data_IF_157595915788
#
_entry.id   IF_157595915788
#
_cell.length_a   1.000
_cell.length_b   1.000
_cell.length_c   1.000
_cell.angle_alpha   90.00
_cell.angle_beta   90.00
_cell.angle_gamma   90.00
#
_symmetry.space_group_name_H-M   'P 1'
#
loop_
_entity.id
_entity.type
_entity.pdbx_description
1 polymer ?
#
# COMPACT_ATOMS: atom_id res chain seq x y z
N UNK A 1 -29.11 -21.34 8.91
CA UNK A 1 -28.67 -22.11 8.03
C UNK A 1 -27.54 -21.78 7.97
N UNK A 2 -26.61 -22.91 9.03
CA UNK A 2 -25.42 -22.11 9.17
C UNK A 2 -24.57 -23.28 7.91
N UNK A 3 -23.30 -22.41 6.62
CA UNK A 3 -23.15 -22.89 5.98
C UNK A 3 -21.18 -23.72 6.49
N UNK A 4 -21.13 -24.58 7.13
CA UNK A 4 -20.35 -25.57 6.90
C UNK A 4 -18.87 -24.84 6.47
N UNK A 5 -18.06 -25.37 7.51
CA UNK A 5 -16.35 -25.12 8.15
C UNK A 5 -15.90 -24.01 7.12
N UNK A 6 -15.39 -22.57 8.31
CA UNK A 6 -14.09 -21.97 8.19
C UNK A 6 -12.66 -22.35 7.81
N UNK A 7 -12.93 -23.04 6.58
CA UNK A 7 -11.70 -23.65 6.40
C UNK A 7 -11.42 -22.75 4.89
N UNK A 8 -10.36 -21.90 5.31
CA UNK A 8 -9.66 -21.20 4.33
C UNK A 8 -8.46 -22.06 3.52
N UNK A 9 -8.64 -22.18 2.06
CA UNK A 9 -7.23 -22.48 1.24
C UNK A 9 -5.94 -21.30 1.26
N UNK A 10 -5.06 -21.79 1.73
CA UNK A 10 -3.66 -20.94 1.58
C UNK A 10 -2.45 -21.93 0.69
N UNK A 11 -2.04 -21.05 0.00
CA UNK A 11 -0.63 -21.23 -0.72
C UNK A 11 0.27 -20.77 0.52
N UNK A 12 1.74 -21.22 0.86
CA UNK A 12 2.41 -20.96 1.91
C UNK A 12 3.52 -20.93 0.88
N UNK A 13 4.35 -19.75 0.83
CA UNK A 13 5.48 -19.53 0.12
C UNK A 13 6.67 -19.11 1.04
N UNK A 14 7.63 -20.14 1.32
CA UNK A 14 8.74 -20.36 2.23
C UNK A 14 9.96 -20.43 1.18
N UNK A 15 11.22 -19.84 2.02
CA UNK A 15 12.77 -20.39 1.79
C UNK A 15 13.24 -20.85 2.54
N UNK A 16 14.27 -21.69 2.08
CA UNK A 16 15.20 -22.53 3.17
C UNK A 16 16.11 -22.34 3.85
N UNK A 17 16.47 -21.19 3.56
CA UNK A 17 17.33 -19.91 4.41
C UNK A 17 16.71 -19.08 5.39
N UNK A 18 15.33 -18.84 4.86
CA UNK A 18 14.47 -18.11 6.13
C UNK A 18 13.76 -18.67 6.84
N UNK A 19 13.45 -18.40 7.85
CA UNK A 19 12.47 -19.19 9.11
C UNK A 19 11.39 -18.62 8.78
N UNK A 20 11.13 -17.35 7.87
CA UNK A 20 9.63 -17.20 7.64
C UNK A 20 9.06 -17.09 6.24
N UNK A 21 7.77 -17.01 6.13
CA UNK A 21 6.81 -17.24 5.10
C UNK A 21 6.07 -16.46 5.21
N UNK A 22 4.98 -16.82 3.76
CA UNK A 22 4.27 -15.78 3.69
C UNK A 22 2.59 -17.16 3.43
N UNK A 23 1.38 -16.43 3.28
CA UNK A 23 0.67 -17.28 3.01
C UNK A 23 -0.13 -16.14 2.05
N UNK A 24 -0.78 -17.14 1.09
CA UNK A 24 -1.30 -16.65 0.00
C UNK A 24 -2.72 -17.42 -0.03
N UNK A 25 -3.64 -16.31 -0.58
CA UNK A 25 -4.85 -16.80 -0.39
C UNK A 25 -5.23 -17.40 -2.11
N UNK A 26 -5.54 -18.63 -2.05
CA UNK A 26 -5.71 -19.43 -3.22
C UNK A 26 -7.12 -19.37 -4.09
N UNK A 27 -7.95 -19.29 -3.93
CA UNK A 27 -9.55 -18.86 -3.86
C UNK A 27 -9.94 -17.51 -4.56
N UNK A 28 -10.71 -17.38 -5.05
CA UNK A 28 -11.14 -16.36 -5.44
C UNK A 28 -10.92 -15.29 -6.45
N UNK A 29 -9.68 -15.41 -7.29
CA UNK A 29 -8.85 -14.57 -7.37
C UNK A 29 -8.08 -14.94 -8.77
N UNK A 30 -7.58 -13.98 -9.59
CA UNK A 30 -6.79 -14.07 -11.11
C UNK A 30 -5.45 -13.79 -10.81
N UNK A 31 -5.01 -13.67 -9.53
CA UNK A 31 -3.49 -12.95 -9.26
C UNK A 31 -3.39 -13.64 -7.51
N UNK A 32 -2.51 -13.90 -7.06
CA UNK A 32 -1.88 -14.03 -5.81
C UNK A 32 -2.26 -13.01 -5.03
N UNK A 33 -3.01 -13.43 -3.39
CA UNK A 33 -3.05 -12.13 -2.66
C UNK A 33 -2.26 -12.71 -1.27
N UNK A 34 -1.98 -11.90 -1.07
CA UNK A 34 -1.59 -12.07 0.39
C UNK A 34 -2.34 -12.01 1.48
N UNK A 35 -2.19 -13.24 2.33
CA UNK A 35 -3.10 -13.40 3.44
C UNK A 35 -2.89 -13.19 4.72
N UNK A 36 -1.40 -13.82 5.23
CA UNK A 36 -0.98 -13.47 6.55
C UNK A 36 0.60 -14.15 6.51
N UNK A 37 1.56 -13.96 7.18
CA UNK A 37 2.97 -13.97 7.61
C UNK A 37 2.89 -14.93 8.71
N UNK A 38 4.35 -16.18 8.03
CA UNK A 38 4.35 -17.47 9.27
C UNK A 38 5.87 -16.85 9.70
N UNK A 39 5.59 -16.28 11.05
CA UNK A 39 7.56 -16.38 11.88
C UNK A 39 8.03 -17.11 11.69
N UNK A 40 7.56 -18.71 11.40
CA UNK A 40 8.39 -19.76 11.57
C UNK A 40 7.12 -20.58 11.35
N UNK A 41 7.68 -21.28 9.79
CA UNK A 41 7.44 -22.20 8.61
C UNK A 41 7.82 -23.45 9.39
N UNK A 42 8.98 -23.66 9.81
CA UNK A 42 9.43 -24.97 10.38
C UNK A 42 8.51 -25.56 11.42
N UNK A 43 8.60 -24.77 12.03
CA UNK A 43 7.37 -25.00 13.75
C UNK A 43 5.64 -25.32 13.15
N UNK A 44 5.36 -24.34 11.39
CA UNK A 44 4.33 -24.92 11.12
C UNK A 44 4.51 -26.12 10.33
N UNK A 45 5.24 -26.58 9.69
CA UNK A 45 5.34 -27.68 9.05
C UNK A 45 5.74 -28.96 9.67
N UNK A 46 6.56 -28.98 11.22
CA UNK A 46 6.30 -29.80 12.03
C UNK A 46 5.12 -30.20 13.07
N UNK A 47 4.48 -28.98 12.95
CA UNK A 47 3.13 -28.92 14.19
C UNK A 47 1.71 -28.97 13.33
N UNK A 48 1.41 -28.47 11.90
CA UNK A 48 0.37 -28.56 11.65
C UNK A 48 -0.52 -27.34 12.09
N UNK A 49 0.12 -26.63 13.35
CA UNK A 49 -0.64 -25.36 14.33
C UNK A 49 0.11 -24.58 14.05
N UNK A 50 -0.38 -23.52 13.27
CA UNK A 50 0.09 -21.90 13.82
C UNK A 50 -1.13 -21.16 14.83
N UNK A 51 -0.48 -20.29 15.97
CA UNK A 51 -1.17 -19.50 16.75
C UNK A 51 -0.87 -18.42 16.04
N UNK A 52 -1.54 -17.70 15.22
CA UNK A 52 -1.97 -16.41 14.44
C UNK A 52 -2.31 -15.85 15.68
N UNK A 53 -1.43 -14.49 16.59
CA UNK A 53 -1.90 -14.41 17.61
C UNK A 53 -2.83 -12.99 17.13
N UNK A 54 -3.66 -12.76 17.49
CA UNK A 54 -5.03 -11.90 16.98
C UNK A 54 -4.71 -10.66 16.73
N UNK A 55 -3.46 -10.26 16.65
CA UNK A 55 -2.85 -8.80 16.52
C UNK A 55 -2.61 -8.24 15.34
N UNK A 56 -3.09 -9.07 13.99
CA UNK A 56 -2.86 -9.17 12.89
C UNK A 56 -3.60 -7.94 11.97
N UNK A 57 -4.43 -7.63 12.34
CA UNK A 57 -5.42 -6.90 12.17
C UNK A 57 -5.13 -5.60 11.34
N UNK A 58 -3.94 -5.14 12.33
CA UNK A 58 -3.15 -3.83 11.98
C UNK A 58 -1.96 -4.22 11.71
N UNK A 59 -1.32 -5.31 11.06
CA UNK A 59 0.34 -5.68 11.13
C UNK A 59 0.15 -5.06 9.48
N UNK A 60 -0.36 -5.88 8.77
CA UNK A 60 -0.24 -5.49 7.08
C UNK A 60 -1.53 -4.69 6.24
N UNK A 61 -1.45 -3.63 5.51
CA UNK A 61 -2.56 -3.19 4.90
C UNK A 61 -2.50 -3.54 3.67
N UNK A 62 -3.93 -3.49 3.00
CA UNK A 62 -3.60 -3.24 1.48
C UNK A 62 -3.73 -1.72 0.72
N UNK A 63 -2.85 -1.57 -0.07
CA UNK A 63 -2.74 -0.45 -0.49
C UNK A 63 -2.48 -0.27 -2.12
N UNK A 64 -3.25 0.58 -2.92
CA UNK A 64 -3.04 1.22 -3.85
C UNK A 64 -1.80 1.76 -4.66
N UNK A 65 -0.66 1.03 -4.86
CA UNK A 65 0.36 2.18 -5.17
C UNK A 65 0.10 2.73 -6.67
N UNK A 66 0.64 3.84 -6.41
CA UNK A 66 0.68 4.18 -8.22
C UNK A 66 2.54 5.24 -8.24
N UNK A 67 2.95 4.79 -9.37
CA UNK A 67 4.31 5.16 -9.62
C UNK A 67 3.88 5.73 -11.20
N UNK A 68 4.96 6.80 -11.08
CA UNK A 68 4.93 7.18 -12.14
C UNK A 68 5.48 6.30 -13.34
N UNK A 69 5.02 6.95 -14.65
CA UNK A 69 4.87 6.09 -15.69
C UNK A 69 4.14 4.81 -15.98
N UNK A 70 3.68 4.12 -14.55
CA UNK A 70 2.92 3.03 -14.39
C UNK A 70 1.28 2.88 -14.00
N UNK A 71 0.49 2.35 -14.39
CA UNK A 71 -0.67 1.84 -14.19
C UNK A 71 -0.79 1.57 -12.51
N UNK A 72 -1.52 1.50 -11.99
CA UNK A 72 -1.83 0.85 -10.32
C UNK A 72 -2.23 0.46 -10.23
N UNK A 73 -1.35 -0.59 -8.90
CA UNK A 73 -1.62 -1.92 -8.57
C UNK A 73 -1.58 -1.84 -7.56
N UNK A 74 -2.35 -2.57 -7.21
CA UNK A 74 -2.75 -3.78 -5.39
C UNK A 74 -1.44 -3.96 -4.80
N UNK A 75 -1.03 -3.66 -3.76
CA UNK A 75 -0.01 -4.20 -2.90
C UNK A 75 -0.90 -4.49 -0.93
N UNK A 76 -0.25 -5.53 -0.87
CA UNK A 76 -0.22 -5.43 0.39
C UNK A 76 1.17 -4.76 1.20
N UNK A 77 1.19 -4.13 2.51
CA UNK A 77 2.68 -3.57 3.25
C UNK A 77 2.42 -3.77 4.61
N UNK A 78 3.46 -3.97 5.02
CA UNK A 78 3.39 -3.87 6.78
C UNK A 78 2.75 -2.30 7.13
N UNK A 79 1.80 -2.47 7.75
CA UNK A 79 1.06 -1.07 8.57
C UNK A 79 2.47 -0.47 9.15
N UNK A 80 3.36 -0.02 9.06
CA UNK A 80 4.69 0.08 9.64
C UNK A 80 5.01 1.85 8.76
N UNK A 81 5.56 2.61 10.23
CA UNK A 81 6.51 4.01 9.26
C UNK A 81 7.54 3.53 8.50
N UNK A 82 8.09 2.58 8.90
CA UNK A 82 9.23 2.10 7.83
C UNK A 82 8.84 1.77 6.35
N UNK A 83 7.94 0.82 7.22
CA UNK A 83 7.12 0.47 5.42
C UNK A 83 6.56 1.13 4.53
N UNK A 84 5.95 2.22 5.18
CA UNK A 84 5.47 3.46 4.29
C UNK A 84 6.72 4.18 3.84
N UNK A 85 7.96 4.58 4.88
CA UNK A 85 8.65 5.30 4.28
C UNK A 85 10.04 4.30 3.31
N UNK A 86 9.74 3.68 3.38
CA UNK A 86 10.61 2.84 1.93
C UNK A 86 9.76 2.52 0.49
N UNK A 87 8.44 2.33 1.18
CA UNK A 87 7.75 2.72 -0.44
C UNK A 87 7.68 3.56 -1.34
N UNK A 88 7.55 4.63 -0.50
CA UNK A 88 7.41 6.12 -1.41
C UNK A 88 8.85 6.49 -1.39
N UNK A 89 10.13 6.32 -0.51
CA UNK A 89 11.61 6.27 -0.83
C UNK A 89 11.72 7.65 -0.26
N UNK A 90 11.33 8.20 1.30
CA UNK A 90 11.59 8.91 2.12
C UNK A 90 11.18 8.97 3.05
N UNK A 91 10.80 10.24 3.47
CA UNK A 91 9.54 10.82 4.83
C UNK A 91 8.77 10.95 4.12
N UNK A 92 7.58 10.75 5.28
CA UNK A 92 6.54 10.44 4.63
C UNK A 92 5.54 12.01 4.72
N UNK A 93 4.07 12.28 4.12
CA UNK A 93 3.31 13.07 3.96
C UNK A 93 2.59 12.50 3.75
N UNK A 94 0.97 12.73 4.63
CA UNK A 94 -0.60 12.16 4.46
C UNK A 94 -1.22 13.53 3.49
N UNK A 95 -1.79 13.43 2.14
CA UNK A 95 -2.83 13.88 1.57
C UNK A 95 -4.21 13.28 1.35
N UNK A 96 -5.05 14.13 2.27
CA UNK A 96 -6.75 13.58 2.02
C UNK A 96 -6.89 13.94 0.64
N UNK A 97 -7.68 12.46 0.39
CA UNK A 97 -8.85 12.27 -0.60
C UNK A 97 -10.26 12.18 -0.25
N UNK A 98 -10.31 11.52 0.74
CA UNK A 98 -11.94 11.37 1.09
C UNK A 98 -11.49 10.61 2.76
N UNK A 99 -13.07 10.80 3.50
CA UNK A 99 -13.29 10.63 4.79
C UNK A 99 -12.85 8.70 4.94
N UNK A 100 -12.54 8.20 3.96
CA UNK A 100 -11.99 6.90 3.88
C UNK A 100 -10.86 6.32 3.40
N UNK A 101 -10.27 7.29 2.59
CA UNK A 101 -8.84 7.33 1.92
C UNK A 101 -7.90 8.66 2.08
N UNK A 102 -6.75 8.28 2.17
CA UNK A 102 -5.20 9.33 2.23
C UNK A 102 -4.26 8.21 1.54
N UNK A 103 -3.64 9.71 0.55
CA UNK A 103 -2.15 9.14 -0.15
C UNK A 103 -1.25 9.29 0.91
N UNK A 104 -0.46 8.57 0.79
CA UNK A 104 0.81 8.51 1.44
C UNK A 104 1.69 9.17 0.51
N UNK A 105 2.37 10.27 0.26
CA UNK A 105 3.60 9.82 -0.48
C UNK A 105 4.96 10.74 0.22
N UNK A 106 5.94 11.12 -0.31
CA UNK A 106 6.99 11.76 0.21
C UNK A 106 7.47 12.92 0.02
N UNK A 107 7.68 13.38 1.50
CA UNK A 107 7.46 14.92 1.91
C UNK A 107 8.43 15.57 1.21
N UNK A 108 9.90 15.04 0.91
CA UNK A 108 10.80 15.79 0.17
C UNK A 108 11.09 15.89 -1.29
N UNK A 109 9.82 14.88 -1.95
CA UNK A 109 9.79 14.42 -3.23
C UNK A 109 10.04 15.23 -4.59
N UNK A 110 9.66 16.79 -3.85
CA UNK A 110 9.75 17.75 -5.08
C UNK A 110 11.38 18.53 -5.10
N UNK A 111 11.58 18.11 -3.83
CA UNK A 111 13.06 18.89 -3.29
C UNK A 111 14.29 17.97 -3.62
N UNK A 112 14.07 16.44 -3.99
CA UNK A 112 14.90 15.59 -4.65
C UNK A 112 14.47 15.39 -5.81
N UNK A 113 13.82 16.63 -6.41
CA UNK A 113 13.39 16.18 -8.17
C UNK A 113 13.49 14.70 -8.20
N UNK A 114 12.65 14.35 -7.67
CA UNK A 114 11.48 12.44 -8.10
C UNK A 114 11.02 13.04 -9.07
N UNK A 115 10.87 12.07 -10.37
CA UNK A 115 9.85 12.10 -11.66
C UNK A 115 8.03 12.58 -11.36
N UNK A 116 7.95 13.83 -12.17
CA UNK A 116 6.41 14.21 -11.83
C UNK A 116 5.14 12.48 -12.26
N UNK A 117 4.48 12.60 -11.06
CA UNK A 117 3.67 11.46 -11.06
C UNK A 117 2.21 11.79 -11.42
N UNK A 118 1.28 12.09 -10.62
CA UNK A 118 -0.40 12.67 -10.84
C UNK A 118 -0.61 14.10 -10.15
N UNK A 119 -1.34 14.56 -10.97
CA UNK A 119 -1.70 15.93 -10.44
C UNK A 119 -3.09 15.93 -8.87
N UNK A 120 -2.91 15.75 -7.78
CA UNK A 120 -3.63 15.79 -7.05
C UNK A 120 -4.33 16.88 -6.42
N UNK A 121 -5.25 17.54 -6.39
CA UNK A 121 -5.75 18.95 -6.40
C UNK A 121 -5.21 19.82 -6.92
N UNK A 122 -4.48 20.66 -6.47
CA UNK A 122 -3.92 21.97 -7.32
C UNK A 122 -2.78 21.67 -7.49
N UNK A 123 -2.09 20.38 -6.74
CA UNK A 123 -0.80 20.18 -6.63
C UNK A 123 0.05 18.59 -7.30
N UNK A 124 1.63 18.61 -7.33
CA UNK A 124 1.75 17.56 -8.35
C UNK A 124 2.52 16.80 -7.15
N UNK A 125 2.13 15.12 -7.42
CA UNK A 125 2.81 14.25 -6.56
C UNK A 125 4.23 13.58 -6.97
N UNK A 126 5.40 14.18 -6.44
CA UNK A 126 6.59 13.81 -6.90
C UNK A 126 6.91 12.30 -6.19
N UNK A 127 7.17 10.91 -7.65
CA UNK A 127 7.92 9.64 -7.13
C UNK A 127 6.52 9.14 -7.09
N UNK A 128 6.64 7.85 -6.48
CA UNK A 128 6.11 6.65 -6.21
C UNK A 128 4.65 7.31 -4.49
N UNK A 129 3.32 7.12 -4.80
CA UNK A 129 2.59 7.72 -3.68
C UNK A 129 2.09 5.97 -3.49
N UNK A 130 1.35 5.94 -2.42
CA UNK A 130 0.29 4.87 -2.14
C UNK A 130 -1.07 5.52 -1.64
N UNK A 131 -2.01 4.78 -1.95
CA UNK A 131 -3.31 5.22 -1.22
C UNK A 131 -3.50 3.78 -0.13
N UNK A 132 -3.82 4.76 1.23
CA UNK A 132 -4.35 3.85 2.19
C UNK A 132 -5.80 4.20 2.77
N UNK A 133 -6.24 3.67 3.14
CA UNK A 133 -7.37 3.65 4.25
C UNK A 133 -7.74 3.67 5.34
N UNK A 134 -8.67 4.98 5.67
CA UNK A 134 -8.31 5.45 6.97
C UNK A 134 -10.06 5.45 7.77
N UNK A 135 -9.82 5.94 9.01
CA UNK A 135 -11.05 5.62 9.93
C UNK A 135 -10.64 6.86 10.73
N UNK A 136 -12.12 7.11 11.66
CA UNK A 136 -11.71 7.78 12.91
C UNK A 136 -10.87 7.36 13.81
N UNK A 137 -9.68 6.46 13.59
CA UNK A 137 -8.90 6.05 14.48
C UNK A 137 -7.58 6.54 14.38
N UNK A 138 -6.61 5.99 14.66
CA UNK A 138 -4.89 6.44 15.07
C UNK A 138 -4.27 5.78 13.65
N UNK A 139 -4.64 5.05 12.85
CA UNK A 139 -3.91 3.65 12.44
C UNK A 139 -4.66 4.11 11.07
N UNK A 140 -3.51 3.64 9.95
CA UNK A 140 -4.07 3.35 8.78
C UNK A 140 -4.78 2.21 8.54
N UNK A 141 -5.62 1.90 7.83
CA UNK A 141 -5.83 0.39 7.47
C UNK A 141 -6.17 0.08 6.05
N UNK A 142 -6.70 -1.72 5.35
CA UNK A 142 -6.85 -1.75 4.00
C UNK A 142 -7.75 -1.23 3.17
N UNK A 143 -7.04 -0.32 2.33
CA UNK A 143 -8.73 0.14 1.29
C UNK A 143 -9.67 -0.91 1.25
N UNK A 144 -11.03 -0.36 1.21
CA UNK A 144 -12.29 -1.35 0.78
C UNK A 144 -11.76 -1.97 -0.91
N UNK A 145 -12.38 -2.91 -1.24
CA UNK A 145 -12.43 -3.06 -2.74
C UNK A 145 -13.23 -1.92 -3.51
N UNK A 146 -14.24 -0.90 -3.21
CA UNK A 146 -14.89 -0.08 -3.71
C UNK A 146 -13.68 0.80 -3.84
N UNK A 147 -12.72 1.24 -2.85
CA UNK A 147 -12.17 2.63 -3.06
C UNK A 147 -10.81 2.23 -4.11
N UNK A 148 -10.57 0.73 -3.81
CA UNK A 148 -9.51 0.28 -4.66
C UNK A 148 -10.11 0.74 -6.25
N UNK A 149 -11.19 0.43 -6.35
CA UNK A 149 -11.41 0.28 -8.16
C UNK A 149 -11.72 1.81 -8.44
N UNK A 150 -12.57 2.25 -7.77
CA UNK A 150 -11.99 4.27 -7.57
C UNK A 150 -11.09 4.47 -7.95
N UNK A 151 -10.35 4.39 -7.09
CA UNK A 151 -8.61 4.89 -7.30
C UNK A 151 -7.89 4.79 -7.91
N UNK A 152 -8.01 3.67 -8.44
CA UNK A 152 -7.42 2.70 -9.94
C UNK A 152 -7.98 3.24 -11.29
N UNK A 153 -9.29 3.63 -11.29
CA UNK A 153 -9.93 4.59 -12.25
C UNK A 153 -9.42 5.75 -12.44
N UNK A 154 -9.55 6.02 -11.38
CA UNK A 154 -9.02 7.99 -11.02
C UNK A 154 -7.94 8.29 -11.43
N UNK A 155 -6.85 6.85 -11.18
CA UNK A 155 -5.31 7.42 -11.66
C UNK A 155 -4.47 6.36 -12.50
N UNK A 156 -5.64 5.70 -13.31
CA UNK A 156 -5.39 5.04 -14.71
C UNK A 156 -4.71 5.52 -15.59
N UNK A 157 -4.65 6.11 -15.88
CA UNK A 157 -4.18 7.35 -17.33
C UNK A 157 -2.87 7.69 -16.48
N UNK A 158 -1.63 7.44 -17.15
CA UNK A 158 -0.60 7.81 -17.29
C UNK A 158 -0.29 9.38 -17.85
N UNK A 159 0.11 10.29 -16.37
CA UNK A 159 0.22 11.73 -17.02
C UNK A 159 1.35 11.70 -17.45
N UNK A 160 1.73 12.65 -19.05
CA UNK A 160 2.70 12.97 -19.05
C UNK A 160 3.10 14.51 -18.66
N UNK A 161 3.87 14.83 -17.44
CA UNK A 161 3.75 15.69 -16.52
C UNK A 161 5.69 16.28 -16.75
N UNK A 162 5.62 18.02 -17.55
CA UNK A 162 6.79 18.02 -17.72
C UNK A 162 7.55 18.57 -16.20
N UNK A 163 8.71 17.91 -15.95
CA UNK A 163 9.66 18.24 -14.39
C UNK A 163 9.68 19.54 -14.24
N UNK A 164 9.38 20.15 -15.79
CA UNK A 164 9.72 22.07 -14.73
C UNK A 164 8.92 22.79 -14.49
N UNK A 165 7.10 22.28 -14.42
CA UNK A 165 5.90 22.29 -14.33
C UNK A 165 5.66 22.11 -12.16
N UNK A 166 6.50 21.07 -12.11
CA UNK A 166 6.94 20.00 -10.77
C UNK A 166 7.67 21.14 -9.95
N UNK A 167 8.92 21.47 -10.25
CA UNK A 167 9.47 22.61 -10.11
C UNK A 167 9.13 23.89 -9.41
N UNK A 168 7.96 24.37 -10.56
CA UNK A 168 7.34 25.42 -10.38
C UNK A 168 6.79 25.62 -8.74
N UNK A 169 6.31 24.44 -8.37
CA UNK A 169 5.38 24.56 -7.19
C UNK A 169 6.23 24.43 -6.34
N UNK A 170 7.42 24.52 -5.93
CA UNK A 170 8.47 24.83 -5.25
C UNK A 170 9.01 26.08 -4.74
N UNK A 171 8.36 27.00 -5.83
CA UNK A 171 8.79 28.50 -5.32
C UNK A 171 7.08 29.16 -4.88
N UNK A 172 7.17 29.20 -3.85
CA UNK A 172 6.66 29.91 -2.69
C UNK A 172 7.21 31.35 -2.85
N UNK A 173 6.76 31.83 -3.88
CA UNK A 173 7.03 33.73 -3.56
C UNK A 173 6.53 34.11 -2.31
N UNK A 174 7.35 34.16 -1.11
CA UNK A 174 7.73 34.86 -0.05
C UNK A 174 7.34 36.11 0.17
N UNK A 175 5.89 36.89 -0.40
CA UNK A 175 5.90 38.06 -0.43
C UNK A 175 5.85 39.07 1.44
N UNK A 176 6.77 39.65 1.34
CA UNK A 176 6.92 40.78 2.81
C UNK A 176 6.08 41.35 2.55
#
# INVERSE_FOLDING_TARGET
>A
MYTEDDVYHSILVYCDEEQSGILIESEGYEYARYQGFIDDVHKLLETGIVHVEDNTLHTKIRVLVVEPENKPYVAIIDNSLESSQAMVGGYIETVYLSDSAEIICNEEGKLMNLPANRRVGNDIIAGRFIIVGVDDGEHFKSLSPDDIKKYSQQFNDIEMIDQKETQKLLDYEIRF
#
